data_IF_450321536744
#
_entry.id   IF_450321536744
#
_cell.length_a   1.000
_cell.length_b   1.000
_cell.length_c   1.000
_cell.angle_alpha   90.00
_cell.angle_beta   90.00
_cell.angle_gamma   90.00
#
_symmetry.space_group_name_H-M   'P 1'
#
loop_
_entity.id
_entity.type
_entity.pdbx_description
1 polymer ?
#
# COMPACT_ATOMS: atom_id res chain seq x y z
N UNK A 1 7.65 7.73 -2.59
CA UNK A 1 6.52 8.01 -2.27
C UNK A 1 5.36 8.92 -3.34
N UNK A 2 4.36 8.77 -3.80
CA UNK A 2 3.67 9.48 -5.02
C UNK A 2 2.13 9.49 -4.09
N UNK A 3 1.79 10.53 -3.94
CA UNK A 3 0.25 11.01 -3.59
C UNK A 3 -0.74 10.73 -4.93
N UNK A 4 -2.00 9.82 -4.92
CA UNK A 4 -2.60 9.82 -6.19
C UNK A 4 -3.98 10.85 -6.04
N UNK A 5 -4.32 11.17 -4.50
CA UNK A 5 -5.80 11.64 -3.86
C UNK A 5 -5.39 11.91 -2.66
N UNK A 6 -6.25 12.80 -1.98
CA UNK A 6 -5.96 13.21 -0.56
C UNK A 6 -5.56 11.83 0.30
N UNK A 7 -6.34 10.35 0.12
CA UNK A 7 -5.95 9.45 0.71
C UNK A 7 -5.60 8.47 0.61
N UNK A 8 -5.14 8.94 -0.67
CA UNK A 8 -4.26 6.86 -1.67
C UNK A 8 -2.98 7.51 -2.21
N UNK A 9 -1.58 6.69 -1.91
CA UNK A 9 -0.74 6.82 -1.86
C UNK A 9 0.05 5.50 -2.85
N UNK A 10 1.04 5.65 -3.51
CA UNK A 10 1.71 4.82 -3.95
C UNK A 10 3.68 4.48 -3.69
N UNK A 11 3.21 4.05 -3.47
CA UNK A 11 5.36 3.49 -2.73
C UNK A 11 6.11 2.73 -3.97
N UNK A 12 7.02 4.01 -4.37
CA UNK A 12 7.62 3.04 -5.56
C UNK A 12 9.02 3.04 -4.65
N UNK A 13 9.68 1.64 -4.90
CA UNK A 13 11.11 1.07 -4.79
C UNK A 13 12.10 1.10 -5.85
N UNK A 14 13.62 0.45 -5.38
CA UNK A 14 14.26 0.08 -6.08
C UNK A 14 13.86 -0.70 -7.25
N UNK A 15 14.54 -0.22 -8.49
CA UNK A 15 14.48 -0.87 -9.87
C UNK A 15 13.06 -0.75 -10.20
N UNK A 16 12.29 0.54 -10.25
CA UNK A 16 10.96 1.46 -11.01
C UNK A 16 9.99 0.75 -10.20
N UNK A 17 10.51 -0.42 -9.00
CA UNK A 17 9.13 -0.80 -9.25
C UNK A 17 8.55 -0.48 -7.71
N UNK A 18 6.86 -1.08 -7.71
CA UNK A 18 5.71 -0.51 -6.71
C UNK A 18 5.21 -1.48 -5.36
N UNK A 19 5.15 -1.20 -4.76
CA UNK A 19 4.97 -2.03 -3.60
C UNK A 19 3.38 -2.27 -3.89
N UNK A 20 3.02 -3.81 -4.06
CA UNK A 20 1.55 -4.34 -4.17
C UNK A 20 1.22 -5.23 -3.18
N UNK A 21 -0.14 -4.83 -3.16
CA UNK A 21 -0.83 -6.62 -2.44
C UNK A 21 -0.94 -7.88 -3.96
N UNK A 22 -0.35 -8.75 -3.22
CA UNK A 22 -0.48 -9.61 -3.73
C UNK A 22 -1.78 -10.23 -3.75
N UNK A 23 -2.91 -10.91 -4.36
CA UNK A 23 -4.23 -11.24 -4.49
C UNK A 23 -4.34 -12.79 -5.01
N UNK A 24 -2.65 -13.39 -5.45
CA UNK A 24 -3.10 -14.64 -6.03
C UNK A 24 -3.64 -15.52 -5.24
N UNK A 25 -4.80 -16.09 -5.01
CA UNK A 25 -5.42 -17.33 -4.86
C UNK A 25 -5.14 -18.22 -3.42
N UNK A 26 -4.57 -17.90 -2.70
CA UNK A 26 -4.48 -18.31 -1.71
C UNK A 26 -4.76 -17.65 -0.27
N UNK A 27 -4.59 -18.14 0.59
CA UNK A 27 -5.02 -17.21 2.22
C UNK A 27 -4.37 -16.70 2.99
N UNK A 28 -3.03 -16.37 1.80
CA UNK A 28 -2.24 -15.35 2.44
C UNK A 28 -1.96 -14.45 1.19
N UNK A 29 -2.57 -13.10 1.76
CA UNK A 29 -2.19 -11.98 1.02
C UNK A 29 -0.90 -11.29 1.50
N UNK A 30 -0.07 -11.33 0.35
CA UNK A 30 1.51 -10.92 0.51
C UNK A 30 1.76 -9.33 0.12
N UNK A 31 2.62 -8.52 0.71
CA UNK A 31 3.44 -7.26 0.09
C UNK A 31 4.28 -8.18 -1.15
N UNK A 32 4.13 -7.64 -2.37
CA UNK A 32 5.66 -7.66 -3.12
C UNK A 32 5.87 -6.15 -3.62
N UNK A 33 6.96 -6.27 -4.33
CA UNK A 33 7.27 -4.92 -5.02
C UNK A 33 8.02 -5.74 -6.10
N UNK A 34 6.71 -6.28 -7.21
CA UNK A 34 7.34 -6.42 -8.74
C UNK A 34 6.95 -5.78 -9.77
N UNK A 35 5.68 -4.95 -9.40
CA UNK A 35 4.92 -4.23 -10.51
C UNK A 35 5.82 -2.66 -11.32
N UNK A 36 5.68 -2.74 -12.34
CA UNK A 36 6.70 -1.50 -12.72
C UNK A 36 5.63 -0.43 -13.36
N UNK A 37 4.71 -0.30 -12.95
CA UNK A 37 3.19 0.27 -13.26
C UNK A 37 2.28 0.03 -12.35
N UNK A 38 1.83 1.09 -11.78
CA UNK A 38 1.01 0.81 -10.55
C UNK A 38 -0.42 0.62 -10.92
N UNK A 39 -1.29 0.09 -9.95
CA UNK A 39 -2.58 -0.06 -10.35
C UNK A 39 -3.16 -0.11 -8.85
N UNK A 40 -4.61 -0.84 -8.99
CA UNK A 40 -5.00 -0.80 -7.83
C UNK A 40 -4.52 -1.82 -6.31
N UNK A 41 -4.00 -2.91 -6.82
CA UNK A 41 -2.68 -3.22 -5.99
C UNK A 41 -1.90 -2.51 -5.31
N UNK A 42 -1.32 -2.25 -5.75
CA UNK A 42 -0.40 -0.89 -5.91
C UNK A 42 -0.83 0.35 -5.02
N UNK A 43 -2.15 0.61 -4.65
CA UNK A 43 -2.60 2.28 -3.87
C UNK A 43 -2.95 1.84 -2.62
N UNK A 44 -2.48 2.47 -2.01
CA UNK A 44 -2.23 1.89 -0.55
C UNK A 44 -3.07 3.73 0.70
N UNK A 45 -3.89 3.26 1.71
CA UNK A 45 -4.46 4.43 2.37
C UNK A 45 -3.18 4.97 3.53
N UNK A 46 -2.80 5.71 3.71
CA UNK A 46 -2.01 6.68 5.11
C UNK A 46 -3.04 6.63 6.31
N UNK A 47 -3.53 5.87 7.11
CA UNK A 47 -4.52 6.28 8.40
C UNK A 47 -3.70 7.14 9.36
N UNK A 48 -3.76 8.19 9.45
CA UNK A 48 -3.37 8.84 11.10
C UNK A 48 -4.28 8.23 12.19
N UNK A 49 -3.54 8.33 13.29
CA UNK A 49 -4.25 7.78 14.48
C UNK A 49 -4.78 9.46 15.09
N UNK A 50 -6.28 9.48 14.95
CA UNK A 50 -6.85 10.77 15.46
C UNK A 50 -6.18 11.01 16.79
N UNK A 51 -6.42 9.85 17.67
CA UNK A 51 -5.68 10.68 19.41
C UNK A 51 -4.00 10.37 19.34
N UNK A 52 -3.54 9.87 18.67
CA UNK A 52 -2.22 10.05 18.33
C UNK A 52 -1.49 10.19 17.17
N UNK A 53 -1.38 11.65 16.72
CA UNK A 53 -0.90 12.10 15.15
C UNK A 53 0.24 11.88 15.13
N UNK A 54 1.22 10.93 15.86
CA UNK A 54 2.82 10.77 15.15
C UNK A 54 2.67 9.03 14.93
N UNK A 55 1.42 8.37 15.22
CA UNK A 55 0.81 6.96 14.62
C UNK A 55 0.12 6.91 13.51
N UNK A 56 1.02 6.10 12.25
CA UNK A 56 0.35 5.98 10.65
C UNK A 56 0.12 4.28 11.45
N UNK A 57 -1.32 3.88 10.17
CA UNK A 57 -1.01 2.52 10.03
C UNK A 57 -1.35 2.80 8.22
N UNK A 58 -1.02 1.83 7.53
CA UNK A 58 -0.96 1.86 5.98
C UNK A 58 -1.84 0.29 5.71
N UNK A 59 -3.21 1.25 5.04
CA UNK A 59 -4.10 0.44 4.56
C UNK A 59 -4.06 -0.04 3.38
N UNK A 60 -3.77 -2.08 3.27
CA UNK A 60 -4.10 -2.33 1.87
C UNK A 60 -5.53 -2.17 0.87
N UNK A 61 -5.57 -2.22 -0.46
CA UNK A 61 -6.80 -2.12 -1.35
C UNK A 61 -7.24 -3.23 -0.81
N UNK A 62 -7.25 -4.52 0.04
CA UNK A 62 -8.43 -5.47 0.65
C UNK A 62 -8.70 -5.08 1.99
N UNK A 63 -8.69 -3.86 2.61
CA UNK A 63 -9.08 -3.18 3.79
C UNK A 63 -8.62 -3.97 5.01
N UNK A 64 -7.42 -4.47 4.50
CA UNK A 64 -6.71 -4.69 5.78
C UNK A 64 -5.23 -3.63 6.08
N UNK A 65 -4.80 -3.90 7.10
CA UNK A 65 -3.45 -3.19 7.48
C UNK A 65 -2.13 -3.89 7.45
N UNK A 66 -0.88 -3.38 7.12
CA UNK A 66 0.24 -3.81 6.56
C UNK A 66 0.78 -3.97 8.46
N UNK A 67 1.80 -5.53 8.42
CA UNK A 67 2.24 -5.59 9.80
C UNK A 67 3.43 -5.80 9.21
#
# INVERSE_FOLDING_TARGET
>A
LWRVTEDQFQFRVFNSQFVGLNVGGGPSSSVLAVATAPGVSETFQIIRKADDPNRVHIKAPNGMFLQ
#
